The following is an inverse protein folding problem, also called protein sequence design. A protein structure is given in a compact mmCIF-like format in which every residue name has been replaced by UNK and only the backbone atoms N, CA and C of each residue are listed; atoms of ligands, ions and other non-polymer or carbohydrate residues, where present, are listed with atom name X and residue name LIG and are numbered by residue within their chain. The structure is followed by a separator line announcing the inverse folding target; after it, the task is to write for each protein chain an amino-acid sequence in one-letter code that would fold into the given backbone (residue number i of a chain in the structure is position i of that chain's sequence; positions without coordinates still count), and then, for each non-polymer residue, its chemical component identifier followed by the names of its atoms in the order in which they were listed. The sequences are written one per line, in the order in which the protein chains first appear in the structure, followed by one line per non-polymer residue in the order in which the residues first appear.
data_IF_073669348634
#
_entry.id   IF_073669348634
#
_cell.length_a   1.000
_cell.length_b   1.000
_cell.length_c   1.000
_cell.angle_alpha   90.00
_cell.angle_beta   90.00
_cell.angle_gamma   90.00
#
_symmetry.space_group_name_H-M   'P 1'
#
loop_
_entity.id
_entity.type
_entity.pdbx_description
1 polymer ?
#
# COMPACT_ATOMS: atom_id res chain seq x y z
N UNK A 1 -17.69 -26.38 -37.69
CA UNK A 1 -16.83 -26.04 -36.92
C UNK A 1 -17.25 -24.71 -35.60
N UNK A 2 -17.11 -23.53 -36.83
CA UNK A 2 -17.51 -22.02 -36.27
C UNK A 2 -18.05 -22.05 -34.84
N UNK A 3 -19.33 -22.33 -35.14
CA UNK A 3 -20.24 -22.31 -33.52
C UNK A 3 -20.30 -22.76 -32.63
N UNK A 4 -18.88 -23.64 -31.90
CA UNK A 4 -19.04 -24.09 -30.84
C UNK A 4 -17.51 -23.18 -30.28
N UNK A 5 -16.53 -22.34 -31.57
CA UNK A 5 -15.45 -21.94 -31.19
C UNK A 5 -16.18 -20.07 -30.04
N UNK A 6 -17.47 -19.75 -31.16
CA UNK A 6 -18.18 -18.53 -30.58
C UNK A 6 -18.41 -18.70 -29.55
N UNK A 7 -19.29 -19.86 -28.75
CA UNK A 7 -19.96 -20.31 -27.67
C UNK A 7 -19.01 -20.12 -26.49
N UNK A 8 -18.01 -20.89 -26.76
CA UNK A 8 -16.08 -21.12 -25.60
C UNK A 8 -16.33 -19.60 -25.49
N UNK A 9 -15.62 -19.08 -26.58
CA UNK A 9 -15.21 -17.21 -26.35
C UNK A 9 -16.56 -16.50 -25.60
N UNK A 10 -17.68 -16.45 -25.62
CA UNK A 10 -18.80 -15.97 -25.27
C UNK A 10 -18.63 -16.93 -23.68
N UNK A 11 -18.62 -17.92 -23.41
CA UNK A 11 -18.32 -18.45 -21.98
C UNK A 11 -17.07 -18.22 -21.06
N UNK A 12 -15.90 -18.25 -22.18
CA UNK A 12 -15.25 -17.40 -21.29
C UNK A 12 -15.16 -15.75 -21.06
N UNK A 13 -15.86 -15.08 -21.93
CA UNK A 13 -16.30 -13.52 -21.40
C UNK A 13 -16.95 -13.05 -20.46
N UNK A 14 -17.78 -14.26 -20.39
CA UNK A 14 -18.97 -14.43 -18.76
C UNK A 14 -18.43 -14.07 -17.60
N UNK A 15 -16.99 -15.60 -17.57
CA UNK A 15 -17.02 -16.00 -16.19
C UNK A 15 -15.77 -14.90 -16.35
N UNK A 16 -14.80 -14.28 -17.26
CA UNK A 16 -14.21 -13.53 -16.90
C UNK A 16 -14.85 -12.02 -15.55
N UNK A 17 -15.79 -12.13 -16.35
CA UNK A 17 -16.48 -10.68 -16.15
C UNK A 17 -17.49 -10.93 -14.89
N UNK A 18 -17.37 -12.25 -14.72
CA UNK A 18 -18.22 -12.28 -13.50
C UNK A 18 -17.08 -12.81 -12.12
N UNK A 19 -15.84 -13.03 -12.39
CA UNK A 19 -14.83 -13.33 -11.48
C UNK A 19 -14.22 -11.53 -11.43
N UNK A 20 -14.15 -10.55 -12.24
CA UNK A 20 -14.07 -9.26 -11.87
C UNK A 20 -15.11 -8.53 -10.93
N UNK A 21 -16.17 -8.93 -11.31
CA UNK A 21 -17.10 -8.21 -10.44
C UNK A 21 -17.59 -9.01 -8.88
N UNK A 22 -17.03 -10.24 -8.84
CA UNK A 22 -17.03 -10.99 -7.65
C UNK A 22 -16.40 -10.54 -6.12
N UNK A 23 -14.63 -9.88 -6.87
CA UNK A 23 -14.07 -9.78 -6.09
C UNK A 23 -13.78 -8.97 -5.07
N UNK A 24 -14.82 -7.84 -5.44
CA UNK A 24 -15.34 -6.64 -4.89
C UNK A 24 -16.01 -6.39 -4.10
N UNK A 25 -17.34 -7.36 -4.51
CA UNK A 25 -18.77 -7.29 -3.98
C UNK A 25 -18.80 -8.44 -3.17
N UNK A 26 -17.81 -9.75 -3.26
CA UNK A 26 -17.97 -10.28 -2.26
C UNK A 26 -17.54 -10.13 -0.62
N UNK A 27 -17.02 -9.14 -0.74
CA UNK A 27 -16.28 -8.86 0.88
C UNK A 27 -17.07 -8.23 1.92
N UNK A 28 -17.42 -8.31 2.50
CA UNK A 28 -18.19 -7.82 3.73
C UNK A 28 -17.85 -6.51 3.93
N UNK A 29 -18.99 -5.52 4.19
CA UNK A 29 -18.75 -4.23 4.25
C UNK A 29 -17.42 -3.92 5.47
N UNK A 30 -17.80 -4.74 6.09
CA UNK A 30 -16.41 -4.48 7.24
C UNK A 30 -15.14 -4.95 6.47
N UNK A 31 -14.44 -6.06 6.21
CA UNK A 31 -13.57 -6.07 5.23
C UNK A 31 -13.62 -5.47 4.21
N UNK A 32 -14.51 -4.40 3.53
CA UNK A 32 -13.95 -3.54 1.93
C UNK A 32 -13.81 -2.03 3.06
N UNK A 33 -14.27 -1.74 4.47
CA UNK A 33 -14.12 -0.48 5.19
C UNK A 33 -12.41 -0.81 5.67
N UNK A 34 -12.17 -1.67 6.04
CA UNK A 34 -11.13 -2.64 6.50
C UNK A 34 -9.75 -1.94 5.80
N UNK A 35 -9.92 -2.80 4.99
CA UNK A 35 -9.21 -2.24 3.49
C UNK A 35 -8.81 -0.82 3.08
N UNK A 36 -9.94 -0.12 3.39
CA UNK A 36 -9.71 0.97 2.61
C UNK A 36 -9.09 1.79 4.18
N UNK A 37 -9.20 1.40 5.29
CA UNK A 37 -8.89 2.30 6.52
C UNK A 37 -7.10 1.73 6.47
N UNK A 38 -6.63 0.50 6.04
CA UNK A 38 -5.18 0.25 6.29
C UNK A 38 -4.59 0.72 5.10
N UNK A 39 -5.22 0.51 4.06
CA UNK A 39 -4.44 1.53 2.83
C UNK A 39 -4.25 2.97 2.98
N UNK A 40 -5.59 3.79 3.54
CA UNK A 40 -5.35 4.97 4.25
C UNK A 40 -4.50 5.45 5.46
N UNK A 41 -4.41 4.86 6.32
CA UNK A 41 -3.25 4.48 7.52
C UNK A 41 -1.91 4.15 6.71
N UNK A 42 -1.64 3.75 5.45
CA UNK A 42 -0.27 3.34 5.11
C UNK A 42 0.31 4.48 4.61
N UNK A 43 -0.40 4.94 3.28
CA UNK A 43 -0.24 6.00 2.70
C UNK A 43 -0.14 7.20 3.50
N UNK A 44 -1.00 7.81 4.17
CA UNK A 44 -0.71 9.07 5.91
C UNK A 44 0.58 8.78 6.31
N UNK A 45 0.55 7.76 6.71
CA UNK A 45 2.61 6.96 8.13
C UNK A 45 3.19 7.02 6.70
N UNK A 46 3.58 6.42 5.59
CA UNK A 46 4.52 7.16 4.35
C UNK A 46 4.99 8.23 3.76
N UNK A 47 3.63 9.20 3.64
CA UNK A 47 3.62 10.32 3.38
C UNK A 47 4.68 11.47 4.58
N UNK A 48 4.03 11.28 5.59
CA UNK A 48 4.33 11.74 7.20
C UNK A 48 5.76 11.39 7.06
N UNK A 49 6.36 10.30 6.81
CA UNK A 49 7.78 9.54 7.14
C UNK A 49 8.51 10.54 6.16
N UNK A 50 7.77 10.88 5.06
CA UNK A 50 8.94 11.01 4.06
C UNK A 50 9.13 12.58 4.24
N UNK A 51 7.55 13.56 3.93
CA UNK A 51 8.04 14.88 4.81
C UNK A 51 8.87 14.97 5.92
N UNK A 52 8.83 14.50 6.90
CA UNK A 52 9.46 14.54 8.28
C UNK A 52 11.15 14.12 7.82
N UNK A 53 11.31 13.18 7.15
CA UNK A 53 12.98 13.03 6.34
C UNK A 53 13.65 13.76 6.10
N UNK A 54 12.39 14.71 5.22
CA UNK A 54 12.81 15.75 4.12
C UNK A 54 12.96 16.80 4.46
N UNK A 55 11.85 17.01 5.61
CA UNK A 55 12.19 18.33 6.40
C UNK A 55 13.36 18.52 7.60
N UNK A 56 13.49 17.02 8.38
CA UNK A 56 14.66 17.48 9.24
C UNK A 56 15.66 17.31 8.68
N UNK A 57 16.02 18.56 9.80
CA UNK A 57 18.18 18.28 9.41
C UNK A 57 18.74 17.89 9.45
N UNK A 58 19.86 17.02 8.91
CA UNK A 58 20.98 15.76 9.23
C UNK A 58 21.14 15.55 10.53
N UNK A 59 21.42 16.41 11.23
CA UNK A 59 21.82 16.60 12.92
C UNK A 59 20.91 15.84 13.56
N UNK A 60 19.36 16.00 13.63
CA UNK A 60 18.32 14.75 13.65
C UNK A 60 17.75 14.04 13.42
N UNK A 61 18.75 13.32 12.59
CA UNK A 61 18.40 11.98 12.23
C UNK A 61 19.44 11.19 12.82
N UNK A 62 18.89 10.08 13.25
CA UNK A 62 19.96 8.82 13.88
C UNK A 62 20.53 8.08 12.27
N UNK A 63 21.75 8.83 12.17
CA UNK A 63 22.66 8.16 10.83
C UNK A 63 22.37 8.57 9.30
N UNK A 64 22.84 8.32 8.30
CA UNK A 64 22.91 8.72 7.45
C UNK A 64 21.33 9.03 6.51
N UNK A 65 20.64 10.19 6.27
CA UNK A 65 19.06 10.47 5.55
C UNK A 65 19.09 9.65 4.46
N UNK A 66 20.08 9.27 3.20
CA UNK A 66 19.31 8.40 2.03
C UNK A 66 19.13 7.20 2.37
N UNK A 67 19.97 6.59 3.88
CA UNK A 67 19.43 4.86 4.54
C UNK A 67 17.83 5.37 4.87
N UNK A 68 17.76 6.05 5.87
CA UNK A 68 16.13 6.05 6.35
C UNK A 68 15.30 6.39 5.16
N UNK A 69 15.05 7.34 4.00
CA UNK A 69 14.67 7.06 2.78
C UNK A 69 14.28 5.47 1.86
N UNK A 70 15.82 4.93 2.20
CA UNK A 70 15.72 3.12 1.62
C UNK A 70 14.58 2.07 2.53
N UNK A 71 14.98 2.54 4.04
CA UNK A 71 13.89 1.84 5.48
C UNK A 71 12.45 2.43 5.16
N UNK A 72 12.26 4.01 4.56
CA UNK A 72 10.55 4.39 4.68
C UNK A 72 10.18 3.43 3.56
N UNK A 73 10.55 3.18 2.63
CA UNK A 73 9.72 2.47 1.11
C UNK A 73 9.69 1.43 1.37
N UNK A 74 9.75 0.73 2.87
CA UNK A 74 9.62 -1.10 3.76
C UNK A 74 8.09 -1.11 3.71
N UNK A 75 7.16 -1.25 2.88
CA UNK A 75 5.77 -1.01 3.68
C UNK A 75 5.48 -0.44 5.19
N UNK A 76 4.80 -0.80 5.89
CA UNK A 76 4.74 -0.42 6.71
C UNK A 76 5.78 -0.08 7.87
N UNK A 77 6.61 -1.30 7.90
CA UNK A 77 7.74 -1.58 8.73
C UNK A 77 8.54 -0.17 8.73
N UNK A 78 8.94 0.29 7.40
CA UNK A 78 9.81 1.54 6.84
C UNK A 78 9.42 2.66 7.76
N UNK A 79 8.30 3.31 7.69
CA UNK A 79 8.11 4.44 8.35
C UNK A 79 7.49 4.25 9.72
N UNK A 80 7.38 3.04 10.37
CA UNK A 80 7.21 2.77 12.02
C UNK A 80 8.67 2.76 12.27
N UNK A 81 9.51 1.87 12.05
CA UNK A 81 10.99 2.34 12.33
C UNK A 81 11.62 3.97 12.24
N UNK A 82 11.34 4.09 11.09
CA UNK A 82 11.66 5.61 11.04
C UNK A 82 11.13 6.32 12.21
N UNK A 83 10.05 6.69 12.61
CA UNK A 83 9.76 7.39 13.59
C UNK A 83 9.89 6.84 15.13
N UNK A 84 10.48 5.75 15.07
CA UNK A 84 10.97 4.43 16.62
C UNK A 84 12.00 5.04 16.60
N UNK A 85 12.99 5.13 15.95
CA UNK A 85 14.46 4.88 15.42
C UNK A 85 14.94 5.99 14.98
N UNK A 86 14.71 6.39 13.58
CA UNK A 86 15.34 7.26 12.59
C UNK A 86 15.65 9.71 12.85
N UNK A 87 14.65 9.01 14.05
CA UNK A 87 15.01 10.81 14.37
C UNK A 87 15.47 10.72 15.69
N UNK A 88 16.38 11.66 16.34
CA UNK A 88 17.35 12.10 17.44
C UNK A 88 16.37 12.90 18.25
N UNK A 89 15.57 12.55 19.16
CA UNK A 89 15.24 13.25 20.48
C UNK A 89 16.10 14.32 21.08
N UNK A 90 16.23 15.39 20.61
CA UNK A 90 17.17 16.32 21.59
C UNK A 90 16.81 16.84 23.17
N UNK A 91 17.23 15.61 24.27
CA UNK A 91 16.93 15.97 25.51
C UNK A 91 18.04 17.07 25.55
#
# INVERSE_FOLDING_TARGET
MQKQSKRQMQKRKQVRKKMQKQRWEDMSTGQRAGTLVAGAVQIALAVTAWVDLAKRPAEQVNGRKWVWGAVIAINYVGPIAYFLGGRRHSD
#
